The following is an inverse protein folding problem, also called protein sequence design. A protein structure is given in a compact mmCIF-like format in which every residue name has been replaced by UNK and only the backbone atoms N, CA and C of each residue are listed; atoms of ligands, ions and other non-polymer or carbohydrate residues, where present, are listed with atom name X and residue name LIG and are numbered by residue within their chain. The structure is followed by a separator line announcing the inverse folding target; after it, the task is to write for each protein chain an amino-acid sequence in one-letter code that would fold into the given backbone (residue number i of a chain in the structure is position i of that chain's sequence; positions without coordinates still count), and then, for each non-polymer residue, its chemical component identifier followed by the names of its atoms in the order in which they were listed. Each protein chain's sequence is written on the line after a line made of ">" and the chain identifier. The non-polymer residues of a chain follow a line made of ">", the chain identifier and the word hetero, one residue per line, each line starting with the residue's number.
data_IF_100493663051
#
_entry.id   IF_100493663051
#
_cell.length_a   1.000
_cell.length_b   1.000
_cell.length_c   1.000
_cell.angle_alpha   90.00
_cell.angle_beta   90.00
_cell.angle_gamma   90.00
#
_symmetry.space_group_name_H-M   'P 1'
#
loop_
_entity.id
_entity.type
_entity.pdbx_description
1 polymer ?
#
# COMPACT_ATOMS: atom_id res chain seq x y z
N UNK A 1 12.10 21.10 23.76
CA UNK A 1 11.92 21.68 22.59
C UNK A 1 10.34 21.47 22.38
N UNK A 2 9.65 22.80 22.57
CA UNK A 2 8.45 22.54 22.04
C UNK A 2 7.79 21.92 20.49
N UNK A 3 6.94 21.61 20.43
CA UNK A 3 6.02 21.01 19.11
C UNK A 3 5.51 21.55 18.44
N UNK A 4 5.58 22.32 17.03
CA UNK A 4 4.76 23.00 16.44
C UNK A 4 3.56 22.24 15.54
N UNK A 5 2.43 21.78 15.38
CA UNK A 5 1.97 21.20 14.53
C UNK A 5 0.54 21.70 14.09
N UNK A 6 -0.04 22.20 13.27
CA UNK A 6 -0.84 22.95 12.76
C UNK A 6 -1.67 23.96 13.34
N UNK A 7 -0.08 25.10 13.66
CA UNK A 7 -0.44 26.59 14.17
C UNK A 7 -0.30 26.34 15.68
N UNK A 8 -0.56 25.10 16.27
CA UNK A 8 -0.70 24.69 17.56
C UNK A 8 0.49 24.32 18.57
N UNK A 9 1.15 25.04 19.12
CA UNK A 9 2.21 25.07 20.09
C UNK A 9 2.50 24.01 21.22
N UNK A 10 2.52 22.99 21.35
CA UNK A 10 2.37 21.67 21.97
C UNK A 10 3.96 22.12 23.42
N UNK A 11 4.17 22.55 24.51
CA UNK A 11 4.92 22.78 25.56
C UNK A 11 5.83 21.67 25.52
N UNK A 12 6.94 21.54 26.06
CA UNK A 12 7.54 20.42 26.64
C UNK A 12 6.86 19.97 28.15
N UNK A 13 7.05 18.32 27.63
CA UNK A 13 6.48 17.82 28.89
C UNK A 13 4.71 17.96 29.06
N UNK A 14 4.51 18.32 27.73
CA UNK A 14 3.07 17.70 27.78
C UNK A 14 2.58 16.47 26.96
N UNK A 15 1.47 15.78 27.75
CA UNK A 15 1.51 14.37 27.07
C UNK A 15 0.78 14.12 25.55
N UNK A 16 1.40 13.91 24.82
CA UNK A 16 0.85 13.75 23.73
C UNK A 16 0.66 12.81 22.87
N UNK A 17 -0.76 12.23 22.67
CA UNK A 17 -1.21 10.94 22.31
C UNK A 17 -1.53 11.04 20.67
N UNK A 18 -0.96 10.67 19.49
CA UNK A 18 -1.05 10.64 18.17
C UNK A 18 -1.37 9.47 17.86
N UNK A 19 -2.73 9.23 17.09
CA UNK A 19 -3.20 8.17 16.42
C UNK A 19 -3.27 8.32 14.73
N UNK A 20 -2.58 7.62 13.98
CA UNK A 20 -3.22 7.81 12.80
C UNK A 20 -3.72 6.47 12.35
N UNK A 21 -5.12 6.34 11.66
CA UNK A 21 -5.69 5.70 11.04
C UNK A 21 -5.86 5.56 9.48
N UNK A 22 -6.07 5.17 9.01
CA UNK A 22 -5.88 4.70 7.42
C UNK A 22 -5.97 3.74 6.57
N UNK A 23 -6.91 3.89 4.93
CA UNK A 23 -7.43 2.95 4.88
C UNK A 23 -6.55 2.60 3.39
N UNK A 24 -6.27 1.99 2.43
CA UNK A 24 -5.69 1.90 1.21
C UNK A 24 -7.07 1.03 0.23
N UNK A 25 -6.81 1.44 -0.93
CA UNK A 25 -7.77 0.73 -1.73
C UNK A 25 -6.89 0.55 -2.72
N UNK A 26 -6.61 -0.63 -3.64
CA UNK A 26 -5.49 -0.82 -4.63
C UNK A 26 -6.32 -1.61 -6.17
N UNK A 27 -6.71 -0.75 -7.14
CA UNK A 27 -7.47 -0.85 -8.15
C UNK A 27 -6.06 -1.59 -9.39
N UNK A 28 -5.72 -2.85 -9.50
CA UNK A 28 -4.63 -3.20 -10.67
C UNK A 28 -4.86 -3.73 -11.37
N UNK A 29 -4.46 -3.72 -12.46
CA UNK A 29 -4.86 -4.60 -13.95
C UNK A 29 -3.00 -5.27 -14.13
N UNK A 30 -2.85 -6.39 -14.18
CA UNK A 30 -1.42 -7.03 -15.12
C UNK A 30 -2.15 -7.79 -16.25
N UNK A 31 -0.82 -7.57 -17.18
CA UNK A 31 -1.23 -8.07 -18.80
C UNK A 31 0.16 -9.22 -18.18
N UNK A 32 -0.11 -10.24 -18.75
CA UNK A 32 1.19 -10.97 -18.81
C UNK A 32 1.42 -11.08 -20.62
N UNK A 33 3.49 -10.89 -20.59
CA UNK A 33 3.75 -10.73 -21.61
C UNK A 33 3.88 -12.06 -22.10
N UNK A 34 5.02 -12.59 -20.71
CA UNK A 34 5.76 -14.12 -20.80
C UNK A 34 4.58 -14.55 -19.90
N UNK A 35 4.20 -15.94 -20.94
CA UNK A 35 3.48 -16.84 -20.57
C UNK A 35 3.59 -18.00 -20.59
N UNK A 36 4.64 -18.97 -19.62
CA UNK A 36 4.97 -20.45 -20.14
C UNK A 36 3.87 -21.19 -19.35
N UNK A 37 2.67 -21.13 -19.16
CA UNK A 37 1.95 -22.34 -18.60
C UNK A 37 2.02 -23.31 -18.77
N UNK A 38 2.16 -23.67 -19.86
CA UNK A 38 2.37 -24.93 -20.57
C UNK A 38 4.16 -25.89 -20.23
N UNK A 39 4.71 -24.86 -19.51
CA UNK A 39 6.56 -25.47 -20.23
C UNK A 39 6.82 -25.78 -18.96
N UNK A 40 6.89 -24.52 -17.78
CA UNK A 40 7.57 -24.33 -16.66
C UNK A 40 6.45 -24.10 -15.55
N UNK A 41 6.07 -25.02 -15.06
CA UNK A 41 5.01 -25.05 -14.12
C UNK A 41 4.20 -23.35 -13.92
N UNK A 42 3.48 -23.13 -15.03
CA UNK A 42 2.89 -22.04 -15.57
C UNK A 42 3.51 -20.81 -15.00
N UNK A 43 4.80 -20.58 -15.35
CA UNK A 43 5.20 -19.05 -15.20
C UNK A 43 4.86 -18.28 -15.81
N UNK A 44 4.45 -17.22 -15.18
CA UNK A 44 4.37 -15.90 -16.44
C UNK A 44 4.75 -14.70 -15.72
N UNK A 45 4.86 -13.53 -16.62
CA UNK A 45 5.76 -12.52 -16.11
C UNK A 45 5.03 -11.07 -17.27
N UNK A 46 4.61 -10.05 -16.47
CA UNK A 46 3.80 -8.93 -16.85
C UNK A 46 4.26 -7.40 -16.14
N UNK A 47 3.61 -6.88 -17.09
CA UNK A 47 3.56 -5.41 -16.63
C UNK A 47 1.75 -5.51 -15.81
N UNK A 48 2.44 -4.35 -14.50
CA UNK A 48 0.87 -3.85 -13.94
C UNK A 48 1.06 -2.74 -13.88
N UNK A 49 -0.33 -2.27 -13.92
CA UNK A 49 -0.59 -0.50 -13.80
C UNK A 49 -1.59 -0.76 -12.26
N UNK A 50 -1.60 0.49 -12.16
CA UNK A 50 -2.37 0.25 -9.97
C UNK A 50 -2.77 1.74 -9.87
N UNK A 51 -3.93 1.78 -9.67
CA UNK A 51 -4.12 2.82 -9.05
C UNK A 51 -4.38 2.68 -7.53
N UNK A 52 -4.13 3.31 -6.41
CA UNK A 52 -3.73 3.36 -5.11
C UNK A 52 -4.86 4.78 -4.99
N UNK A 53 -5.67 4.39 -4.16
CA UNK A 53 -6.43 5.19 -3.02
C UNK A 53 -5.93 5.17 -1.50
N UNK A 54 -5.67 6.24 -1.18
CA UNK A 54 -5.26 6.49 0.17
C UNK A 54 -6.17 7.59 0.92
N UNK A 55 -6.96 7.09 1.88
CA UNK A 55 -7.73 7.98 3.11
C UNK A 55 -6.96 7.89 4.38
N UNK A 56 -6.65 8.85 5.44
CA UNK A 56 -6.64 8.68 6.40
C UNK A 56 -6.81 9.97 7.45
N UNK A 57 -6.98 9.48 8.49
CA UNK A 57 -6.97 10.35 9.71
C UNK A 57 -5.98 10.70 10.78
N UNK A 58 -5.26 11.77 10.69
CA UNK A 58 -4.47 11.49 11.52
C UNK A 58 -5.04 12.74 12.98
N UNK A 59 -4.53 12.55 14.48
CA UNK A 59 -5.58 13.26 15.69
C UNK A 59 -4.23 12.95 15.90
N UNK A 60 -4.18 14.39 16.50
CA UNK A 60 -3.25 14.44 18.23
C UNK A 60 -3.84 15.14 19.38
N UNK A 61 -4.20 14.57 20.50
CA UNK A 61 -4.68 14.64 21.53
C UNK A 61 -4.18 14.86 22.76
N UNK A 62 -3.72 16.09 23.17
CA UNK A 62 -2.64 16.71 24.33
C UNK A 62 -3.93 17.26 25.61
N UNK A 63 -3.02 16.90 26.60
CA UNK A 63 -3.49 17.09 28.01
C UNK A 63 -3.36 19.16 28.23
N UNK A 64 -4.61 19.88 27.60
CA UNK A 64 -4.76 20.70 27.68
C UNK A 64 -5.83 21.56 26.82
N UNK A 65 -6.64 22.34 27.17
CA UNK A 65 -7.62 22.89 26.69
C UNK A 65 -7.43 23.77 25.28
N UNK A 66 -8.36 22.85 24.42
CA UNK A 66 -8.22 23.30 22.69
C UNK A 66 -6.95 22.48 22.00
N UNK A 67 -6.56 21.55 22.71
CA UNK A 67 -5.29 21.01 21.97
C UNK A 67 -4.97 20.06 21.17
N UNK A 68 -6.75 19.54 20.68
CA UNK A 68 -6.56 18.40 20.00
C UNK A 68 -7.04 18.77 18.52
N UNK A 69 -6.27 18.25 17.34
CA UNK A 69 -6.09 18.76 16.34
C UNK A 69 -6.91 17.50 15.47
N UNK A 70 -7.31 17.39 14.41
CA UNK A 70 -7.89 16.32 13.48
C UNK A 70 -7.47 16.81 12.12
N UNK A 71 -6.78 15.76 11.26
CA UNK A 71 -6.91 16.24 9.89
C UNK A 71 -6.98 15.11 9.08
N UNK A 72 -7.99 15.27 8.25
CA UNK A 72 -8.17 14.08 7.30
C UNK A 72 -7.64 14.20 5.86
N UNK A 73 -6.95 13.22 5.30
CA UNK A 73 -6.49 13.53 3.81
C UNK A 73 -6.75 12.47 3.25
N UNK A 74 -7.00 12.63 1.41
CA UNK A 74 -7.31 11.44 0.58
C UNK A 74 -5.90 12.20 -0.39
N UNK A 75 -5.91 10.44 -0.83
CA UNK A 75 -4.67 10.42 -2.09
C UNK A 75 -4.59 9.46 -3.18
N UNK A 76 -4.69 9.83 -4.33
CA UNK A 76 -4.67 9.13 -5.18
C UNK A 76 -3.54 8.75 -6.28
N UNK A 77 -2.74 7.89 -5.97
CA UNK A 77 -1.41 7.45 -6.95
C UNK A 77 -1.34 6.36 -8.11
N UNK A 78 -0.86 6.97 -9.01
CA UNK A 78 -0.64 6.38 -10.31
C UNK A 78 0.36 5.37 -10.08
N UNK A 79 0.44 4.22 -10.37
CA UNK A 79 1.70 3.14 -10.06
C UNK A 79 1.67 2.30 -11.24
N UNK A 80 3.08 2.10 -11.24
CA UNK A 80 3.35 1.08 -12.75
C UNK A 80 4.64 0.00 -11.97
N UNK A 81 4.43 -1.41 -12.26
CA UNK A 81 5.42 -2.09 -12.13
C UNK A 81 5.44 -3.27 -12.86
N UNK A 82 6.08 -4.41 -12.33
CA UNK A 82 6.36 -5.73 -12.61
C UNK A 82 5.44 -6.91 -11.69
N UNK A 83 5.17 -7.86 -12.43
CA UNK A 83 4.48 -8.74 -11.41
C UNK A 83 5.20 -9.99 -12.20
N UNK A 84 5.47 -11.35 -11.33
CA UNK A 84 5.88 -12.67 -11.70
C UNK A 84 5.23 -13.70 -11.28
N UNK A 85 4.25 -14.59 -11.39
CA UNK A 85 4.01 -15.30 -10.69
C UNK A 85 4.18 -17.26 -11.37
N UNK A 86 4.10 -17.84 -10.74
CA UNK A 86 4.52 -19.25 -10.67
C UNK A 86 3.50 -20.78 -10.31
N UNK A 87 2.83 -21.19 -11.13
CA UNK A 87 2.05 -21.79 -10.40
C UNK A 87 2.71 -23.46 -9.78
N UNK A 88 2.27 -23.67 -8.65
CA UNK A 88 3.03 -24.44 -7.59
C UNK A 88 2.11 -25.71 -7.84
N UNK A 89 0.95 -25.85 -7.88
CA UNK A 89 -0.66 -26.70 -8.00
C UNK A 89 -1.31 -26.63 -9.22
N UNK A 90 -1.39 -27.20 -10.37
CA UNK A 90 -2.26 -26.55 -11.30
C UNK A 90 -3.70 -26.59 -11.33
N UNK A 91 -4.06 -24.93 -11.48
CA UNK A 91 -5.10 -24.16 -11.49
C UNK A 91 -5.68 -23.65 -9.48
N UNK A 92 -4.74 -24.11 -9.18
CA UNK A 92 -4.99 -23.95 -7.51
C UNK A 92 -4.56 -23.12 -6.65
N UNK A 93 -2.87 -23.53 -6.86
CA UNK A 93 -1.82 -22.59 -6.05
C UNK A 93 -1.00 -21.80 -7.03
N UNK A 94 -0.66 -20.88 -6.28
CA UNK A 94 0.50 -20.00 -7.56
C UNK A 94 1.41 -19.19 -6.42
N UNK A 95 2.21 -18.93 -6.65
CA UNK A 95 3.16 -17.98 -5.76
C UNK A 95 3.16 -16.80 -6.60
N UNK A 96 3.34 -15.71 -6.18
CA UNK A 96 3.24 -14.36 -6.63
C UNK A 96 4.31 -13.61 -6.18
N UNK A 97 5.43 -12.34 -7.17
CA UNK A 97 5.94 -11.53 -6.36
C UNK A 97 5.51 -10.45 -7.82
N UNK A 98 4.97 -8.82 -6.81
CA UNK A 98 4.82 -7.99 -7.47
C UNK A 98 5.94 -6.86 -7.08
N UNK A 99 6.34 -6.04 -8.40
CA UNK A 99 6.99 -4.72 -7.34
C UNK A 99 6.34 -3.49 -8.88
N UNK A 100 5.78 -2.47 -7.84
CA UNK A 100 5.15 -0.99 -8.58
C UNK A 100 5.45 -0.17 -7.69
N UNK A 101 5.91 0.74 -8.22
CA UNK A 101 6.32 2.22 -7.97
C UNK A 101 5.20 3.53 -8.86
N UNK A 102 5.24 4.63 -8.09
CA UNK A 102 4.64 5.72 -9.14
C UNK A 102 4.39 6.80 -8.13
N UNK A 103 4.50 8.27 -8.42
CA UNK A 103 4.36 9.39 -7.85
C UNK A 103 3.19 10.34 -8.58
N UNK A 104 3.04 11.36 -7.71
CA UNK A 104 2.46 12.38 -8.68
C UNK A 104 2.90 14.08 -8.06
N UNK A 105 3.64 14.17 -8.94
CA UNK A 105 3.72 16.02 -8.29
C UNK A 105 5.38 15.77 -8.22
N UNK A 106 5.81 16.66 -7.19
CA UNK A 106 7.51 16.96 -6.68
C UNK A 106 7.51 16.11 -5.14
N UNK A 107 8.39 15.09 -5.40
CA UNK A 107 8.14 14.68 -3.61
C UNK A 107 7.28 13.77 -3.72
N UNK A 108 6.14 13.65 -3.98
CA UNK A 108 5.11 12.45 -3.34
C UNK A 108 5.23 11.24 -4.46
N UNK A 109 5.96 10.28 -3.75
CA UNK A 109 6.15 8.61 -4.60
C UNK A 109 5.21 7.48 -3.57
N UNK A 110 5.16 6.58 -4.23
CA UNK A 110 5.03 5.59 -3.49
C UNK A 110 5.71 4.24 -4.10
N UNK A 111 6.33 3.25 -3.15
CA UNK A 111 6.82 2.27 -4.15
C UNK A 111 6.32 0.86 -3.22
N UNK A 112 5.52 0.34 -3.84
CA UNK A 112 5.27 -1.44 -3.20
C UNK A 112 5.89 -2.33 -3.64
N UNK A 113 5.94 -3.56 -3.08
CA UNK A 113 6.72 -4.73 -3.45
C UNK A 113 6.00 -5.51 -2.52
N UNK A 114 5.37 -6.89 -3.15
CA UNK A 114 5.06 -7.88 -1.90
C UNK A 114 5.18 -9.11 -3.04
N UNK A 115 5.14 -10.23 -1.81
CA UNK A 115 5.46 -11.57 -2.07
C UNK A 115 4.34 -12.28 -1.43
N UNK A 116 3.93 -13.49 -2.19
CA UNK A 116 2.23 -14.02 -2.00
C UNK A 116 2.23 -15.87 -2.37
N UNK A 117 1.54 -16.19 -1.80
CA UNK A 117 0.86 -17.09 -1.70
C UNK A 117 -0.64 -17.17 -2.51
N UNK A 118 -0.86 -17.42 -3.40
CA UNK A 118 -2.50 -17.32 -3.82
C UNK A 118 -2.83 -18.69 -3.84
N UNK A 119 -4.39 -19.40 -3.64
CA UNK A 119 -5.32 -20.18 -3.61
C UNK A 119 -6.44 -19.91 -4.15
N UNK A 120 -6.30 -20.42 -5.05
CA UNK A 120 -8.10 -20.61 -6.14
C UNK A 120 -8.77 -22.13 -5.24
N UNK A 121 -9.39 -21.47 -4.53
CA UNK A 121 -10.68 -22.22 -4.07
C UNK A 121 -12.01 -22.37 -5.13
N UNK A 122 -12.15 -21.60 -5.65
CA UNK A 122 -13.40 -21.74 -6.58
C UNK A 122 -12.79 -20.75 -7.91
N UNK A 123 -13.56 -21.24 -8.80
CA UNK A 123 -13.38 -20.63 -10.28
C UNK A 123 -13.79 -18.71 -9.83
N UNK A 124 -12.75 -17.88 -10.63
CA UNK A 124 -12.35 -16.61 -10.64
C UNK A 124 -12.53 -16.04 -8.82
N UNK A 125 -12.00 -16.90 -7.94
CA UNK A 125 -12.02 -16.09 -6.70
C UNK A 125 -10.56 -16.48 -6.15
N UNK A 126 -9.57 -15.66 -5.79
CA UNK A 126 -8.26 -15.82 -5.33
C UNK A 126 -8.21 -15.85 -3.73
N UNK A 127 -7.50 -16.59 -2.93
CA UNK A 127 -7.28 -16.30 -1.68
C UNK A 127 -5.87 -16.10 -1.82
N UNK A 128 -5.44 -14.65 -1.36
CA UNK A 128 -4.05 -14.56 -1.80
C UNK A 128 -3.53 -14.14 0.47
N UNK A 129 -2.40 -15.01 0.68
CA UNK A 129 -1.72 -14.64 1.84
C UNK A 129 -0.07 -14.62 1.74
N UNK A 130 0.40 -13.20 2.25
CA UNK A 130 1.61 -12.89 1.80
C UNK A 130 2.10 -11.87 2.66
N UNK A 131 3.37 -11.17 2.24
CA UNK A 131 3.74 -10.27 2.88
C UNK A 131 4.31 -8.82 1.50
N UNK A 132 3.86 -7.79 2.68
CA UNK A 132 3.47 -6.86 2.35
C UNK A 132 4.49 -5.45 2.05
N UNK A 133 5.20 -4.65 1.95
CA UNK A 133 6.05 -4.07 2.16
C UNK A 133 5.42 -1.98 1.14
N UNK A 134 5.57 -1.35 2.09
CA UNK A 134 4.29 -0.15 0.92
C UNK A 134 5.61 0.73 1.43
N UNK A 135 6.22 1.88 0.68
CA UNK A 135 7.21 2.99 1.19
C UNK A 135 6.00 4.10 0.51
N UNK A 136 5.74 4.73 1.21
CA UNK A 136 5.25 6.44 1.02
C UNK A 136 5.82 7.44 1.30
N UNK A 137 6.25 8.10 0.59
CA UNK A 137 6.92 9.86 0.94
C UNK A 137 5.82 10.51 0.24
N UNK A 138 5.51 11.84 0.78
CA UNK A 138 4.52 12.43 0.14
C UNK A 138 5.35 14.10 1.15
N UNK A 139 5.17 14.86 0.09
CA UNK A 139 6.25 16.48 0.68
C UNK A 139 4.85 17.32 0.06
N UNK A 140 3.77 17.81 1.10
CA UNK A 140 2.68 18.59 0.93
C UNK A 140 2.22 19.85 1.75
N UNK A 141 2.87 20.78 1.77
CA UNK A 141 2.86 22.24 2.31
C UNK A 141 3.13 22.05 3.19
N UNK A 142 4.98 21.78 3.36
CA UNK A 142 6.35 21.79 4.41
C UNK A 142 5.79 21.05 5.15
N UNK A 143 5.51 19.77 5.45
CA UNK A 143 5.12 18.79 5.40
C UNK A 143 5.62 17.32 5.00
N UNK A 144 7.20 17.35 5.41
CA UNK A 144 7.16 16.02 4.54
C UNK A 144 7.29 14.47 5.38
N UNK A 145 6.25 13.77 4.99
CA UNK A 145 6.35 12.61 5.61
C UNK A 145 7.05 11.37 4.77
N UNK A 146 7.90 10.53 5.11
CA UNK A 146 8.29 9.41 4.52
C UNK A 146 8.42 8.06 5.62
N UNK A 147 7.59 7.22 5.46
CA UNK A 147 6.78 6.20 6.01
C UNK A 147 6.92 5.20 5.38
N UNK A 148 7.42 3.86 6.16
CA UNK A 148 7.75 2.47 5.53
C UNK A 148 6.86 1.41 6.21
N UNK A 149 5.99 0.96 5.59
CA UNK A 149 4.74 -0.25 6.18
C UNK A 149 5.29 -1.50 5.78
N UNK A 150 5.39 -2.26 6.48
CA UNK A 150 5.32 -3.92 5.98
C UNK A 150 5.22 -4.69 7.31
N UNK A 151 4.64 -5.91 6.44
CA UNK A 151 3.85 -6.86 7.79
C UNK A 151 2.98 -7.99 6.63
N UNK A 152 2.58 -8.98 7.17
CA UNK A 152 1.69 -9.90 6.49
C UNK A 152 -0.11 -9.54 6.17
N UNK A 153 0.04 -9.56 4.83
CA UNK A 153 -1.49 -9.74 4.33
C UNK A 153 -1.97 -10.58 4.05
N UNK A 154 -3.72 -10.12 3.83
CA UNK A 154 -4.75 -11.38 2.92
C UNK A 154 -5.51 -10.84 2.19
N UNK A 155 -5.82 -10.82 0.93
CA UNK A 155 -6.85 -10.26 0.27
C UNK A 155 -7.12 -10.96 -0.51
N UNK A 156 -8.44 -11.02 -1.11
CA UNK A 156 -9.33 -11.75 -2.09
C UNK A 156 -9.13 -10.81 -3.32
N UNK A 157 -8.98 -11.75 -4.78
CA UNK A 157 -8.87 -11.29 -5.96
C UNK A 157 -10.14 -11.89 -6.42
N UNK A 158 -10.76 -11.19 -7.15
CA UNK A 158 -11.85 -11.40 -7.98
C UNK A 158 -11.95 -11.48 -9.60
N UNK A 159 -11.48 -12.67 -10.22
CA UNK A 159 -11.25 -12.41 -11.87
C UNK A 159 -12.72 -12.44 -12.87
N UNK A 160 -12.10 -12.08 -13.99
CA UNK A 160 -13.24 -12.58 -14.88
C UNK A 160 -12.53 -12.33 -16.53
#
# INVERSE_FOLDING_TARGET
>A
SALNFNGVTYAANTGVESELRFSMFDLKYQYDIINLENILAGFSLGPIAQLKFITGDFSITASGPNLDQNRSFNSLLPMIGAGAHIGLIANFLEMRAQVTGGGYGSGNYSIEALADISATPFPFVDINAGYKMVKIAMDVNDYVMDSLFTGPYLALTVGF
#
